data_IF_505471911799
#
_entry.id   IF_505471911799
#
_cell.length_a   1.000
_cell.length_b   1.000
_cell.length_c   1.000
_cell.angle_alpha   90.00
_cell.angle_beta   90.00
_cell.angle_gamma   90.00
#
_symmetry.space_group_name_H-M   'P 1'
#
loop_
_entity.id
_entity.type
_entity.pdbx_description
1 polymer ?
#
# COMPACT_ATOMS: atom_id res chain seq x y z
N UNK A 1 7.10 3.31 -4.88
CA UNK A 1 5.37 3.48 -4.78
C UNK A 1 5.27 4.74 -4.15
N UNK A 2 3.90 5.02 -4.57
CA UNK A 2 3.46 5.97 -4.00
C UNK A 2 2.20 5.93 -3.81
N UNK A 3 1.53 6.81 -2.76
CA UNK A 3 0.03 6.22 -2.24
C UNK A 3 -0.47 8.35 -2.14
N UNK A 4 -1.71 8.20 -3.11
CA UNK A 4 -2.20 10.01 -3.18
C UNK A 4 -2.80 10.00 -1.65
N UNK A 5 -2.51 10.41 -0.99
CA UNK A 5 -3.22 10.85 0.17
C UNK A 5 -4.65 11.13 0.22
N UNK A 6 -4.93 11.98 -0.84
CA UNK A 6 -5.88 13.45 -1.27
C UNK A 6 -7.36 11.73 -1.34
N UNK A 7 -6.95 10.97 -1.99
CA UNK A 7 -7.28 9.84 -2.74
C UNK A 7 -7.75 8.65 -1.40
N UNK A 8 -6.54 8.48 -0.65
CA UNK A 8 -6.40 7.48 0.99
C UNK A 8 -7.40 7.67 1.94
N UNK A 9 -8.66 6.58 1.62
CA UNK A 9 -9.13 6.36 2.74
C UNK A 9 -9.23 5.86 4.12
N UNK A 10 -7.42 5.16 4.01
CA UNK A 10 -7.03 4.76 5.61
C UNK A 10 -7.36 3.40 5.71
N UNK A 11 -8.48 2.39 4.42
CA UNK A 11 -8.87 1.06 4.51
C UNK A 11 -7.92 0.11 5.08
N UNK A 12 -6.63 0.04 4.52
CA UNK A 12 -5.74 -0.79 4.90
C UNK A 12 -5.68 -1.84 4.29
N UNK A 13 -6.20 -1.67 2.97
CA UNK A 13 -6.85 -2.83 1.67
C UNK A 13 -5.01 -3.59 1.12
N UNK A 14 -4.27 -2.25 1.03
CA UNK A 14 -3.24 -2.80 0.70
C UNK A 14 -2.17 -3.30 1.42
N UNK A 15 -2.34 -3.37 2.72
CA UNK A 15 -1.24 -3.41 3.73
C UNK A 15 -2.05 -5.40 3.81
N UNK A 16 -3.26 -5.67 4.64
CA UNK A 16 -3.76 -6.40 4.53
C UNK A 16 -3.09 -7.87 2.76
N UNK A 17 -3.42 -7.26 2.37
CA UNK A 17 -2.99 -8.00 0.49
C UNK A 17 -2.06 -8.09 -0.06
N UNK A 18 -0.91 -7.25 0.67
CA UNK A 18 0.53 -7.55 0.20
C UNK A 18 1.31 -9.28 1.12
N UNK A 19 1.22 -9.99 -0.03
CA UNK A 19 1.56 -11.36 0.34
C UNK A 19 3.30 -11.12 1.11
N UNK A 20 4.14 -10.34 0.65
CA UNK A 20 5.30 -10.34 1.13
C UNK A 20 5.51 -9.26 2.76
N UNK A 21 4.66 -8.65 2.92
CA UNK A 21 4.57 -7.73 3.50
C UNK A 21 5.35 -6.59 3.80
N UNK A 22 5.12 -5.73 2.23
CA UNK A 22 6.44 -4.91 2.31
C UNK A 22 5.35 -3.58 2.50
N UNK A 23 4.30 -4.17 2.80
CA UNK A 23 3.89 -2.55 3.11
C UNK A 23 2.57 -2.87 4.95
N UNK A 24 3.20 -1.88 5.84
CA UNK A 24 2.84 -1.70 6.79
C UNK A 24 2.12 -0.69 7.25
N UNK A 25 1.12 -0.60 8.19
CA UNK A 25 0.52 0.78 8.71
C UNK A 25 0.95 0.37 10.05
N UNK A 26 1.10 1.87 10.07
CA UNK A 26 1.98 1.94 12.38
C UNK A 26 0.53 2.38 12.89
N UNK A 27 0.87 2.73 14.33
CA UNK A 27 -0.28 3.02 14.92
C UNK A 27 -0.42 4.46 14.83
N UNK A 28 0.24 5.66 14.37
CA UNK A 28 -0.04 6.68 14.04
C UNK A 28 -0.92 7.06 12.28
N UNK A 29 -1.13 5.88 12.00
CA UNK A 29 -1.66 5.50 10.84
C UNK A 29 -1.15 6.13 9.27
N UNK A 30 0.23 6.14 9.96
CA UNK A 30 1.36 6.45 8.60
C UNK A 30 1.49 4.99 7.82
N UNK A 31 1.90 4.96 6.67
CA UNK A 31 2.24 4.09 6.08
C UNK A 31 3.57 3.55 5.52
N UNK A 32 4.85 2.47 6.26
CA UNK A 32 5.93 2.11 5.74
C UNK A 32 5.60 1.26 4.32
N UNK A 33 6.53 1.26 3.64
CA UNK A 33 6.84 0.53 2.55
C UNK A 33 8.61 0.16 2.41
N UNK A 34 8.75 -1.06 2.62
CA UNK A 34 9.58 -1.82 2.71
C UNK A 34 10.07 -2.22 1.06
N UNK A 35 11.03 -1.69 0.27
CA UNK A 35 11.23 -1.93 -1.11
C UNK A 35 12.07 -2.94 -1.45
N UNK A 36 12.47 -3.35 -0.24
CA UNK A 36 13.58 -4.83 -0.23
C UNK A 36 12.69 -5.63 -0.59
N UNK A 37 11.34 -5.70 0.08
CA UNK A 37 10.56 -7.05 0.46
C UNK A 37 9.52 -6.69 -1.23
N UNK A 38 9.16 -5.77 -1.67
CA UNK A 38 8.45 -5.47 -2.61
C UNK A 38 8.76 -6.15 -4.04
N UNK A 39 8.29 -7.37 -4.48
CA UNK A 39 8.03 -8.26 -5.56
C UNK A 39 7.81 -7.81 -6.51
N UNK A 40 7.24 -6.39 -6.74
CA UNK A 40 6.33 -5.57 -7.70
C UNK A 40 5.45 -6.81 -8.28
N UNK A 41 4.56 -7.28 -7.47
CA UNK A 41 3.27 -8.05 -7.93
C UNK A 41 1.94 -7.54 -8.27
N UNK A 42 2.08 -5.75 -7.72
CA UNK A 42 1.36 -4.78 -8.47
C UNK A 42 -0.38 -5.34 -7.58
N UNK A 43 -0.50 -6.26 -6.78
CA UNK A 43 -1.71 -6.39 -5.91
C UNK A 43 -2.12 -5.25 -5.09
N UNK A 44 -1.53 -4.40 -4.18
CA UNK A 44 -1.94 -3.29 -3.53
C UNK A 44 -2.52 -2.36 -4.49
N UNK A 45 -1.66 -2.11 -6.36
CA UNK A 45 -2.51 -1.23 -6.51
C UNK A 45 -3.74 -2.09 -6.94
N UNK A 46 -4.07 -2.96 -7.47
CA UNK A 46 -5.51 -3.72 -7.75
C UNK A 46 -6.14 -3.55 -6.45
N UNK A 47 -5.99 -4.09 -5.22
CA UNK A 47 -6.80 -3.90 -4.13
C UNK A 47 -7.01 -2.89 -3.79
N UNK A 48 -6.69 -1.93 -3.97
CA UNK A 48 -7.41 -0.23 -3.43
C UNK A 48 -8.53 -0.04 -4.41
N UNK A 49 -9.23 0.85 -3.54
CA UNK A 49 -10.53 0.47 -4.14
C UNK A 49 -10.99 2.03 -4.71
N UNK A 50 -10.17 3.09 -4.71
CA UNK A 50 -10.51 4.42 -4.73
C UNK A 50 -8.80 4.77 -5.45
N UNK A 51 -8.51 3.53 -6.00
CA UNK A 51 -6.84 3.86 -7.19
C UNK A 51 -5.72 5.14 -6.42
N UNK A 52 -5.82 4.76 -5.12
CA UNK A 52 -4.55 5.96 -4.58
C UNK A 52 -3.41 5.02 -4.23
N UNK A 53 -2.85 4.20 -4.53
CA UNK A 53 -1.85 3.24 -4.83
C UNK A 53 -1.45 2.96 -5.99
N UNK A 54 -0.25 3.43 -6.26
CA UNK A 54 0.65 3.58 -7.72
C UNK A 54 1.83 2.98 -7.56
N UNK A 55 2.61 1.91 -8.10
CA UNK A 55 3.93 1.44 -8.58
C UNK A 55 4.40 2.59 -9.14
N UNK A 56 5.66 3.05 -8.88
CA UNK A 56 6.59 3.69 -9.72
C UNK A 56 8.06 3.01 -9.71
#
# INVERSE_FOLDING_TARGET
MEIDMDKCISCGACVSSCPTQAIKQNPDWSIEFDEKKCVRCQICVHACPVGAVKLI
#
